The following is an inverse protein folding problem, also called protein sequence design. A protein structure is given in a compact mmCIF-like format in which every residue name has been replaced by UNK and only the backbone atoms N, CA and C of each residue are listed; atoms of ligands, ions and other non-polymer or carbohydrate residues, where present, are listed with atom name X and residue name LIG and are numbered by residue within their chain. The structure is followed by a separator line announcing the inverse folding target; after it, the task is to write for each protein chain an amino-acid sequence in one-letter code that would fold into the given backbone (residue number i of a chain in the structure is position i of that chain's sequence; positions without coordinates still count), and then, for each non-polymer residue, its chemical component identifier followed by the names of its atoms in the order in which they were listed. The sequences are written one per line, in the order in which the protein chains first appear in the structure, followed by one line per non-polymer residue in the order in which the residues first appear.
data_IF_344504882304
#
_entry.id   IF_344504882304
#
_cell.length_a   1.000
_cell.length_b   1.000
_cell.length_c   1.000
_cell.angle_alpha   90.00
_cell.angle_beta   90.00
_cell.angle_gamma   90.00
#
_symmetry.space_group_name_H-M   'P 1'
#
loop_
_entity.id
_entity.type
_entity.pdbx_description
1 polymer ?
#
# COMPACT_ATOMS: atom_id res chain seq x y z
N UNK A 1 -2.34 -8.86 18.86
CA UNK A 1 -2.01 -9.02 17.76
C UNK A 1 -1.91 -10.17 16.71
N UNK A 2 -1.74 -10.23 15.23
CA UNK A 2 -1.60 -11.12 14.42
C UNK A 2 -0.41 -11.47 14.75
N UNK A 3 -0.32 -12.90 14.60
CA UNK A 3 0.95 -13.64 14.81
C UNK A 3 2.09 -13.66 13.35
N UNK A 4 1.91 -13.03 12.48
CA UNK A 4 2.00 -12.95 11.29
C UNK A 4 3.00 -11.59 11.55
N UNK A 5 2.49 -10.44 12.05
CA UNK A 5 2.96 -9.04 12.43
C UNK A 5 3.87 -8.93 14.23
N UNK A 6 4.23 -9.92 14.74
CA UNK A 6 4.91 -10.48 15.70
C UNK A 6 6.35 -11.42 15.13
N UNK A 7 6.18 -11.85 13.75
CA UNK A 7 7.35 -12.39 13.12
C UNK A 7 8.54 -12.06 12.92
N UNK A 8 9.83 -12.69 13.42
CA UNK A 8 10.99 -11.52 13.16
C UNK A 8 11.24 -11.10 11.93
N UNK A 9 10.68 -11.77 10.71
CA UNK A 9 10.38 -11.29 9.04
C UNK A 9 9.55 -10.49 9.20
N UNK A 10 9.26 -9.74 9.73
CA UNK A 10 8.44 -8.91 9.55
C UNK A 10 9.00 -7.38 9.61
N UNK A 11 9.06 -6.98 8.29
CA UNK A 11 9.90 -5.63 7.94
C UNK A 11 9.26 -4.64 7.61
N UNK A 12 8.04 -4.42 8.69
CA UNK A 12 7.05 -3.48 8.34
C UNK A 12 5.95 -3.07 7.15
N UNK A 13 5.40 -1.86 7.34
CA UNK A 13 4.69 -1.65 6.59
C UNK A 13 5.50 -1.00 5.17
N UNK A 14 5.48 -1.11 4.03
CA UNK A 14 6.14 -0.43 3.13
C UNK A 14 4.80 0.63 2.89
N UNK A 15 4.86 1.70 1.95
CA UNK A 15 3.89 2.37 1.33
C UNK A 15 4.50 3.00 -0.13
N UNK A 16 4.27 2.88 -1.10
CA UNK A 16 4.33 3.81 -2.16
C UNK A 16 4.07 5.23 -1.76
N UNK A 17 5.23 5.78 -1.96
CA UNK A 17 5.26 7.27 -1.72
C UNK A 17 4.00 8.39 -2.78
N UNK A 18 3.28 8.10 -2.78
CA UNK A 18 1.74 8.92 -3.53
C UNK A 18 1.49 10.43 -2.86
N UNK A 19 1.68 11.25 -3.28
CA UNK A 19 0.96 12.59 -3.24
C UNK A 19 -0.31 12.32 -3.64
N UNK A 20 -1.17 12.68 -3.03
CA UNK A 20 -2.87 13.00 -3.73
C UNK A 20 -2.69 14.46 -4.11
N UNK A 21 -2.85 14.73 -5.48
CA UNK A 21 -3.16 15.88 -6.19
C UNK A 21 -4.73 16.10 -5.95
N UNK A 22 -5.30 17.71 -6.02
CA UNK A 22 -6.37 18.00 -6.45
C UNK A 22 -6.40 18.08 -7.90
N UNK A 23 -7.48 18.02 -8.55
CA UNK A 23 -7.81 17.64 -10.32
C UNK A 23 -6.94 19.10 -11.11
N UNK A 24 -6.58 20.47 -10.21
CA UNK A 24 -5.59 20.92 -10.41
C UNK A 24 -4.09 21.31 -10.75
N UNK A 25 -4.20 19.37 -10.04
CA UNK A 25 -2.60 18.92 -10.04
C UNK A 25 -1.88 19.78 -8.81
N UNK A 26 -2.56 20.68 -7.77
CA UNK A 26 -1.90 20.66 -6.55
C UNK A 26 -1.73 19.28 -5.48
N UNK A 27 -1.18 19.44 -4.73
CA UNK A 27 -1.42 18.37 -3.26
C UNK A 27 -2.43 18.74 -2.48
N UNK A 28 -3.54 17.54 -2.56
CA UNK A 28 -4.46 17.59 -1.47
C UNK A 28 -4.15 18.10 0.22
N UNK A 29 -4.54 19.21 0.60
CA UNK A 29 -4.11 19.29 2.27
C UNK A 29 -5.51 19.35 3.02
N UNK A 30 -4.88 18.08 3.82
CA UNK A 30 -6.18 18.54 5.10
C UNK A 30 -6.01 19.35 5.81
N UNK A 31 -6.49 20.07 6.64
CA UNK A 31 -6.13 20.85 7.53
C UNK A 31 -6.97 20.60 8.86
N UNK A 32 -5.79 20.04 10.08
CA UNK A 32 -6.21 20.06 11.38
C UNK A 32 -6.04 21.28 12.37
N UNK A 33 -7.29 21.33 13.28
CA UNK A 33 -6.93 22.60 14.12
C UNK A 33 -6.89 22.00 15.72
N UNK A 34 -5.41 22.03 16.02
CA UNK A 34 -5.21 21.22 17.60
C UNK A 34 -4.54 22.75 18.07
N UNK A 35 -5.03 22.29 19.18
CA UNK A 35 -4.72 23.54 20.44
C UNK A 35 -5.05 24.96 20.18
N UNK A 36 -6.05 25.42 19.20
CA UNK A 36 -5.84 26.30 18.59
C UNK A 36 -5.06 26.83 17.18
N UNK A 37 -3.69 26.03 16.34
CA UNK A 37 -3.58 26.08 15.77
C UNK A 37 -3.74 25.59 14.32
N UNK A 38 -3.83 26.12 13.63
CA UNK A 38 -4.09 25.17 12.12
C UNK A 38 -2.73 24.70 11.65
N UNK A 39 -2.82 23.45 11.31
CA UNK A 39 -1.66 22.65 11.06
C UNK A 39 -2.32 22.07 9.49
N UNK A 40 -1.66 23.01 8.57
CA UNK A 40 -1.84 21.73 7.26
C UNK A 40 -1.05 20.71 7.06
N UNK A 41 -1.68 19.68 6.81
CA UNK A 41 -0.81 18.23 6.64
C UNK A 41 -1.18 17.61 5.08
N UNK A 42 -0.55 17.06 4.11
CA UNK A 42 -0.56 16.81 2.79
C UNK A 42 -1.33 15.57 3.05
N UNK A 43 -2.44 15.45 2.10
CA UNK A 43 -2.96 13.91 2.13
C UNK A 43 -1.86 12.87 1.39
N UNK A 44 -1.67 12.11 2.26
CA UNK A 44 -0.84 10.93 2.02
C UNK A 44 -1.84 9.46 1.76
N UNK A 45 -1.58 8.56 1.19
CA UNK A 45 -1.76 7.21 1.12
C UNK A 45 -1.57 6.92 2.40
N UNK A 46 -2.52 5.89 3.12
CA UNK A 46 -2.30 4.82 4.23
C UNK A 46 -1.48 3.65 3.69
N UNK A 47 -0.37 3.46 4.71
CA UNK A 47 0.77 1.86 4.39
C UNK A 47 -0.60 1.11 4.23
N UNK A 48 -0.90 0.25 3.45
CA UNK A 48 -1.54 -0.73 3.07
C UNK A 48 -0.86 -2.39 3.10
N UNK A 49 0.46 -2.00 2.48
CA UNK A 49 1.38 -3.20 2.34
C UNK A 49 2.15 -3.96 3.59
N UNK A 50 2.01 -5.33 3.57
CA UNK A 50 2.92 -5.49 4.92
C UNK A 50 3.96 -6.13 4.10
N UNK A 51 5.49 -6.05 4.43
CA UNK A 51 6.75 -6.26 3.84
C UNK A 51 7.14 -7.24 4.92
N UNK A 52 7.82 -8.63 4.25
CA UNK A 52 8.32 -9.50 4.92
C UNK A 52 9.85 -9.92 4.17
N UNK A 53 10.89 -10.49 4.97
CA UNK A 53 11.63 -10.88 4.24
C UNK A 53 11.17 -12.21 3.79
N UNK A 54 11.45 -12.69 2.44
CA UNK A 54 10.75 -13.75 1.59
C UNK A 54 11.49 -15.04 2.34
N UNK A 55 12.90 -14.86 1.97
CA UNK A 55 13.97 -15.97 2.23
C UNK A 55 13.58 -16.31 3.41
N UNK A 56 13.75 -15.75 4.39
CA UNK A 56 12.94 -16.38 5.84
C UNK A 56 12.09 -17.17 5.80
N UNK A 57 10.88 -16.16 5.35
CA UNK A 57 9.52 -17.19 5.37
C UNK A 57 9.95 -18.59 4.44
N UNK A 58 10.33 -18.43 3.49
CA UNK A 58 11.06 -19.47 2.64
C UNK A 58 11.08 -20.40 3.36
N UNK A 59 12.31 -20.74 4.00
CA UNK A 59 12.86 -21.93 4.84
C UNK A 59 12.25 -22.12 6.09
N UNK A 60 11.35 -21.87 6.89
CA UNK A 60 10.26 -21.78 7.72
C UNK A 60 9.35 -22.11 7.48
N UNK A 61 8.49 -21.62 6.57
CA UNK A 61 7.38 -22.29 6.30
C UNK A 61 7.19 -23.30 4.87
N UNK A 62 8.12 -23.14 4.09
CA UNK A 62 8.46 -23.85 2.83
C UNK A 62 7.38 -22.95 1.76
N UNK A 63 7.50 -22.18 1.86
CA UNK A 63 6.65 -21.07 0.92
C UNK A 63 7.37 -20.83 -0.83
N UNK A 64 6.81 -20.88 -1.40
CA UNK A 64 6.71 -20.79 -2.89
C UNK A 64 6.03 -19.42 -3.44
N UNK A 65 6.68 -18.94 -3.83
CA UNK A 65 6.23 -17.73 -5.06
C UNK A 65 5.67 -18.21 -6.40
N UNK A 66 4.04 -18.60 -7.41
CA UNK A 66 3.73 -18.54 -7.91
C UNK A 66 3.75 -17.60 -9.11
N UNK A 67 3.31 -17.63 -10.31
CA UNK A 67 3.39 -16.35 -11.08
C UNK A 67 2.33 -16.92 -11.93
N UNK A 68 0.64 -15.76 -11.66
CA UNK A 68 -0.18 -15.75 -12.20
C UNK A 68 -0.50 -14.41 -13.24
N UNK A 69 -0.71 -14.79 -14.23
CA UNK A 69 -0.74 -14.38 -15.83
C UNK A 69 -1.99 -13.28 -15.03
N UNK A 70 -1.94 -11.89 -14.41
CA UNK A 70 -2.99 -11.11 -14.84
C UNK A 70 -3.33 -10.87 -16.35
N UNK A 71 -4.74 -11.78 -16.63
CA UNK A 71 -5.21 -10.91 -17.85
C UNK A 71 -5.88 -9.27 -17.44
N UNK A 72 -5.18 -8.64 -18.06
CA UNK A 72 -5.88 -7.32 -17.61
C UNK A 72 -7.89 -7.17 -18.30
N UNK A 73 -8.51 -7.10 -17.44
CA UNK A 73 -10.18 -7.40 -17.32
C UNK A 73 -10.70 -6.24 -18.44
N UNK A 74 -9.61 -5.62 -18.79
CA UNK A 74 -10.25 -4.23 -19.91
C UNK A 74 -10.32 -5.15 -21.49
N UNK A 75 -9.89 -6.14 -21.63
CA UNK A 75 -9.90 -6.79 -22.88
C UNK A 75 -11.29 -7.19 -22.45
N UNK A 76 -11.88 -8.04 -21.72
CA UNK A 76 -13.14 -9.04 -22.00
C UNK A 76 -14.44 -7.21 -22.21
N UNK A 77 -14.12 -6.23 -21.57
CA UNK A 77 -15.27 -5.39 -22.48
C UNK A 77 -14.76 -4.73 -23.79
N UNK A 78 -14.16 -5.12 -24.40
CA UNK A 78 -13.83 -4.58 -25.38
C UNK A 78 -14.51 -5.65 -26.89
N UNK A 79 -14.01 -6.82 -26.75
CA UNK A 79 -14.69 -8.27 -27.46
C UNK A 79 -16.47 -8.44 -27.64
N UNK A 80 -17.16 -7.29 -26.71
CA UNK A 80 -18.72 -7.45 -26.77
C UNK A 80 -19.51 -6.40 -27.30
N UNK A 81 -18.58 -5.20 -28.05
CA UNK A 81 -18.89 -4.34 -28.77
C UNK A 81 -19.16 -4.36 -30.03
#
# INVERSE_FOLDING_TARGET
MSYLKSHPSFLGLKQDRFTILLPNGLPDYTIEVSGGQQLKKVKVNRPKALCFDYLQLKDMFGLDLETEMVQDEMDLANEVS
#
